data_IF_931904653167
#
_entry.id   IF_931904653167
#
_cell.length_a   1.000
_cell.length_b   1.000
_cell.length_c   1.000
_cell.angle_alpha   90.00
_cell.angle_beta   90.00
_cell.angle_gamma   90.00
#
_symmetry.space_group_name_H-M   'P 1'
#
loop_
_entity.id
_entity.type
_entity.pdbx_description
1 polymer ?
#
# COMPACT_ATOMS: atom_id res chain seq x y z
N UNK A 1 2.74 -30.86 26.77
CA UNK A 1 1.98 -30.25 25.86
C UNK A 1 0.86 -29.42 26.36
N UNK A 2 1.83 -28.06 25.58
CA UNK A 2 1.11 -26.66 25.47
C UNK A 2 2.69 -25.95 25.01
N UNK A 3 3.43 -25.91 24.65
CA UNK A 3 4.45 -24.95 24.90
C UNK A 3 5.16 -25.33 23.13
N UNK A 4 5.43 -25.62 22.09
CA UNK A 4 5.21 -25.86 20.80
C UNK A 4 3.87 -25.29 20.27
N UNK A 5 2.78 -25.27 20.14
CA UNK A 5 1.99 -24.33 19.65
C UNK A 5 1.88 -22.33 18.97
N UNK A 6 3.12 -22.03 20.23
CA UNK A 6 3.07 -20.70 19.91
C UNK A 6 3.87 -20.24 18.86
N UNK A 7 5.20 -21.23 18.88
CA UNK A 7 6.40 -21.10 18.12
C UNK A 7 6.34 -21.31 16.58
N UNK A 8 5.37 -22.30 16.18
CA UNK A 8 4.36 -22.38 14.79
C UNK A 8 3.81 -21.43 14.41
N UNK A 9 3.30 -20.27 14.95
CA UNK A 9 2.31 -19.21 14.56
C UNK A 9 3.60 -18.04 14.72
N UNK A 10 4.18 -17.68 15.16
CA UNK A 10 5.68 -16.88 15.68
C UNK A 10 6.63 -16.91 14.08
N UNK A 11 6.97 -18.21 13.86
CA UNK A 11 8.06 -18.50 12.39
C UNK A 11 7.38 -18.30 10.98
N UNK A 12 6.12 -18.84 11.07
CA UNK A 12 4.93 -17.97 9.70
C UNK A 12 4.79 -16.30 9.78
N UNK A 13 4.80 -15.66 10.97
CA UNK A 13 4.40 -14.54 10.89
C UNK A 13 5.77 -13.82 10.59
N UNK A 14 7.15 -14.24 10.95
CA UNK A 14 8.41 -13.51 10.65
C UNK A 14 8.60 -13.15 9.20
N UNK A 15 8.60 -14.47 8.13
CA UNK A 15 8.59 -14.60 6.84
C UNK A 15 7.55 -13.55 5.59
N UNK A 16 6.74 -12.64 6.22
CA UNK A 16 5.80 -12.15 5.74
C UNK A 16 5.36 -10.96 6.13
N UNK A 17 6.27 -10.45 6.76
CA UNK A 17 6.94 -9.29 6.99
C UNK A 17 7.16 -8.34 5.60
N UNK A 18 6.92 -8.24 4.09
CA UNK A 18 7.05 -7.65 3.28
C UNK A 18 6.16 -7.07 2.21
N UNK A 19 5.11 -6.30 2.96
CA UNK A 19 4.76 -5.24 2.37
C UNK A 19 4.37 -4.43 3.32
N UNK A 20 4.60 -3.07 3.38
CA UNK A 20 3.72 -2.09 4.11
C UNK A 20 2.53 -1.41 3.51
N UNK A 21 1.56 -2.71 3.58
CA UNK A 21 0.22 -2.40 2.87
C UNK A 21 -0.82 -2.24 4.16
N UNK A 22 -0.99 -1.19 4.12
CA UNK A 22 -1.83 -0.18 4.85
C UNK A 22 -2.96 -1.03 5.75
N UNK A 23 -3.21 -0.75 6.73
CA UNK A 23 -4.48 -2.27 7.61
C UNK A 23 -5.20 -1.33 7.32
N UNK A 24 -6.30 -2.17 7.39
CA UNK A 24 -7.68 -1.17 7.31
C UNK A 24 -7.84 -1.51 8.85
N UNK A 25 -7.68 -0.46 9.35
CA UNK A 25 -7.66 0.00 10.51
C UNK A 25 -8.99 0.41 11.24
N UNK A 26 -10.12 0.97 10.24
CA UNK A 26 -11.61 1.09 10.15
C UNK A 26 -12.46 -0.05 10.79
N UNK A 27 -12.23 -1.12 9.39
CA UNK A 27 -12.38 -2.15 9.66
C UNK A 27 -12.12 -3.28 10.78
N UNK A 28 -11.03 -3.10 11.34
CA UNK A 28 -10.26 -3.59 11.89
C UNK A 28 -10.94 -3.13 13.59
N UNK A 29 -10.78 -1.49 13.70
CA UNK A 29 -11.34 -1.24 14.70
C UNK A 29 -13.48 -1.38 15.28
N UNK A 30 -14.29 -1.41 13.87
CA UNK A 30 -15.50 -1.74 13.57
C UNK A 30 -15.65 -3.07 14.46
N UNK A 31 -14.94 -3.88 13.92
CA UNK A 31 -15.32 -5.59 14.09
C UNK A 31 -15.19 -5.62 15.61
N UNK A 32 -13.58 -5.19 16.39
CA UNK A 32 -13.43 -5.60 17.44
C UNK A 32 -14.34 -4.58 18.33
N UNK A 33 -14.95 -3.54 18.37
CA UNK A 33 -16.41 -2.58 18.68
C UNK A 33 -17.17 -3.54 19.12
N UNK A 34 -17.47 -4.39 18.03
CA UNK A 34 -18.73 -5.15 17.59
C UNK A 34 -18.55 -6.51 18.60
N UNK A 35 -17.35 -6.58 18.87
CA UNK A 35 -16.97 -8.62 19.40
C UNK A 35 -16.92 -9.31 18.60
N UNK A 36 -16.92 -9.36 16.88
CA UNK A 36 -16.32 -10.03 16.49
C UNK A 36 -15.51 -10.48 16.02
N UNK A 37 -14.73 -11.97 15.68
CA UNK A 37 -14.27 -13.02 15.47
C UNK A 37 -13.58 -12.48 14.35
N UNK A 38 -12.25 -12.59 13.51
CA UNK A 38 -12.48 -12.44 11.86
C UNK A 38 -12.84 -14.14 11.22
N UNK A 39 -12.80 -14.95 11.87
CA UNK A 39 -13.45 -16.18 11.81
C UNK A 39 -15.15 -15.99 11.06
N UNK A 40 -16.08 -15.38 12.13
CA UNK A 40 -16.74 -14.68 12.24
C UNK A 40 -16.97 -13.88 10.48
N UNK A 41 -16.46 -13.16 10.14
CA UNK A 41 -16.36 -12.34 9.38
C UNK A 41 -15.97 -13.14 7.81
N UNK A 42 -15.01 -14.18 7.82
CA UNK A 42 -14.39 -14.73 6.81
C UNK A 42 -15.96 -15.55 6.23
N UNK A 43 -16.90 -15.85 7.43
CA UNK A 43 -17.83 -17.12 7.18
C UNK A 43 -18.90 -15.83 6.72
N UNK A 44 -19.06 -14.77 6.53
CA UNK A 44 -19.77 -13.68 5.77
C UNK A 44 -19.30 -13.82 4.35
N UNK A 45 -18.22 -13.49 4.05
CA UNK A 45 -17.58 -13.33 2.58
C UNK A 45 -16.82 -14.93 2.06
N UNK A 46 -17.58 -15.49 1.58
CA UNK A 46 -16.50 -17.13 1.93
C UNK A 46 -15.50 -17.04 1.26
N UNK A 47 -15.11 -16.92 2.37
CA UNK A 47 -13.38 -17.10 2.58
C UNK A 47 -12.80 -17.67 3.63
N UNK A 48 -11.70 -18.52 3.61
CA UNK A 48 -10.75 -18.53 4.68
C UNK A 48 -10.08 -17.86 5.88
N UNK A 49 -10.53 -17.86 7.23
CA UNK A 49 -9.70 -16.98 7.79
C UNK A 49 -8.51 -16.49 7.86
N UNK A 50 -7.43 -17.14 6.97
CA UNK A 50 -6.11 -16.57 6.71
C UNK A 50 -5.84 -15.91 5.88
N UNK A 51 -7.10 -16.03 4.33
CA UNK A 51 -6.78 -15.08 3.63
C UNK A 51 -7.53 -13.89 3.44
N UNK A 52 -9.09 -13.86 4.75
CA UNK A 52 -9.67 -12.38 5.70
C UNK A 52 -9.06 -11.73 6.37
N UNK A 53 -7.53 -12.32 6.75
CA UNK A 53 -6.63 -11.70 7.51
C UNK A 53 -5.53 -10.70 6.88
N UNK A 54 -5.28 -11.49 6.01
CA UNK A 54 -4.50 -10.91 4.72
C UNK A 54 -5.25 -9.76 4.02
N UNK A 55 -6.92 -9.93 4.30
CA UNK A 55 -7.43 -8.64 3.61
C UNK A 55 -7.68 -7.90 4.55
N UNK A 56 -8.12 -7.89 5.81
CA UNK A 56 -8.00 -7.15 6.79
C UNK A 56 -6.76 -6.37 7.54
N UNK A 57 -5.67 -6.89 7.14
CA UNK A 57 -4.35 -6.35 7.00
C UNK A 57 -3.43 -5.64 5.72
N UNK A 58 -4.63 -5.83 5.05
CA UNK A 58 -3.98 -4.95 3.26
C UNK A 58 -3.35 -5.65 2.18
N UNK A 59 -2.75 -6.83 2.97
CA UNK A 59 -2.08 -8.11 2.28
C UNK A 59 -2.97 -8.59 0.67
N UNK A 60 -4.08 -8.12 0.79
CA UNK A 60 -4.77 -8.53 -0.40
C UNK A 60 -6.29 -8.18 -0.10
N UNK A 61 -6.82 -7.18 -1.77
CA UNK A 61 -7.88 -6.17 -1.79
C UNK A 61 -9.02 -6.78 -1.49
N UNK A 62 -10.07 -5.97 -1.24
CA UNK A 62 -11.53 -5.96 -0.58
C UNK A 62 -12.55 -5.53 -1.76
N UNK A 63 -12.64 -6.64 -2.39
CA UNK A 63 -13.75 -5.88 -3.42
C UNK A 63 -14.87 -5.33 -3.26
N UNK A 64 -15.67 -4.61 -4.16
CA UNK A 64 -17.09 -3.53 -3.35
C UNK A 64 -18.08 -4.36 -3.24
N UNK A 65 -18.36 -5.59 -3.91
CA UNK A 65 -19.40 -6.26 -2.86
C UNK A 65 -18.87 -7.07 -1.39
N UNK A 66 -18.18 -7.74 -1.50
CA UNK A 66 -17.54 -8.07 -0.23
C UNK A 66 -17.58 -6.79 0.91
N UNK A 67 -17.39 -5.16 0.47
CA UNK A 67 -17.25 -4.69 1.05
C UNK A 67 -19.15 -4.53 1.90
N UNK A 68 -19.65 -4.80 0.91
CA UNK A 68 -21.45 -4.37 1.09
C UNK A 68 -21.79 -5.73 2.12
N UNK A 69 -21.38 -7.06 1.96
CA UNK A 69 -21.97 -8.10 2.74
C UNK A 69 -20.94 -7.97 4.21
N UNK A 70 -19.98 -7.20 4.40
CA UNK A 70 -19.11 -6.87 5.78
C UNK A 70 -19.90 -5.70 6.31
N UNK A 71 -20.27 -4.82 5.99
CA UNK A 71 -20.99 -3.73 5.89
C UNK A 71 -22.25 -3.70 6.72
N UNK A 72 -23.25 -5.19 5.75
CA UNK A 72 -24.57 -5.21 6.39
C UNK A 72 -24.38 -6.75 7.43
N UNK A 73 -23.55 -6.87 7.18
CA UNK A 73 -23.40 -7.97 8.72
C UNK A 73 -22.78 -6.92 10.29
N UNK A 74 -21.76 -5.61 9.46
CA UNK A 74 -21.64 -5.37 11.01
C UNK A 74 -22.33 -3.97 10.97
N UNK A 75 -23.61 -4.23 10.38
CA UNK A 75 -24.45 -2.99 10.76
C UNK A 75 -24.18 -1.78 10.83
N UNK A 76 -23.36 -1.40 9.55
CA UNK A 76 -22.60 -0.15 9.22
C UNK A 76 -22.44 0.15 8.02
N UNK A 77 -22.62 1.63 7.75
CA UNK A 77 -22.74 1.90 5.98
C UNK A 77 -21.40 1.91 5.69
N UNK A 78 -21.24 1.48 4.37
CA UNK A 78 -19.62 1.27 3.76
C UNK A 78 -18.89 2.31 4.16
N UNK A 79 -19.03 3.64 4.06
CA UNK A 79 -18.01 4.78 4.41
C UNK A 79 -17.49 4.82 5.45
N UNK A 80 -18.24 4.09 6.72
CA UNK A 80 -17.07 4.26 7.97
C UNK A 80 -16.16 3.32 8.19
N UNK A 81 -16.92 2.13 7.40
CA UNK A 81 -15.48 0.61 7.17
C UNK A 81 -14.51 0.70 5.98
N UNK A 82 -14.43 1.65 4.86
CA UNK A 82 -14.14 1.41 4.06
C UNK A 82 -12.99 2.48 3.97
N UNK A 83 -11.57 2.38 3.58
CA UNK A 83 -10.34 2.93 2.87
C UNK A 83 -9.76 2.85 2.12
N UNK A 84 -10.06 3.84 1.23
CA UNK A 84 -9.15 3.69 -0.08
C UNK A 84 -7.47 3.16 -0.21
N UNK A 85 -7.76 2.40 -1.06
CA UNK A 85 -6.33 1.98 -0.99
C UNK A 85 -4.82 2.75 -2.34
N UNK A 86 -4.71 3.36 -0.96
CA UNK A 86 -3.43 4.44 -1.86
C UNK A 86 -2.56 2.85 -2.50
N UNK A 87 -2.77 3.18 -3.86
CA UNK A 87 -1.75 2.53 -5.22
C UNK A 87 -0.39 3.47 -4.60
N UNK A 88 0.04 2.97 -4.13
CA UNK A 88 2.02 3.05 -3.89
C UNK A 88 2.76 2.28 -4.82
N UNK A 89 2.18 3.38 -6.32
CA UNK A 89 3.19 2.56 -7.46
C UNK A 89 4.56 2.54 -6.69
N UNK A 90 5.76 1.37 -6.93
CA UNK A 90 5.96 0.86 -6.63
C UNK A 90 6.90 1.09 -8.25
N UNK A 91 7.83 2.45 -8.15
CA UNK A 91 8.64 2.50 -9.27
C UNK A 91 9.87 1.63 -9.55
N UNK A 92 9.74 0.56 -9.76
CA UNK A 92 10.75 -0.87 -9.38
C UNK A 92 11.87 -0.13 -10.96
N UNK A 93 12.70 0.81 -10.59
CA UNK A 93 14.09 0.48 -11.37
C UNK A 93 14.30 -0.55 -11.01
N UNK A 94 14.73 -1.47 -12.29
CA UNK A 94 15.23 -2.75 -11.87
C UNK A 94 17.00 -2.14 -11.65
N UNK A 95 17.89 -1.92 -11.17
CA UNK A 95 18.71 -1.71 -10.54
C UNK A 95 19.47 -3.27 -10.15
N UNK A 96 20.20 -3.97 -11.46
CA UNK A 96 21.24 -5.48 -11.61
C UNK A 96 21.74 -5.36 -10.14
N UNK A 97 21.60 -5.32 -8.78
CA UNK A 97 22.83 -5.63 -7.59
C UNK A 97 23.11 -7.16 -7.93
N UNK A 98 23.90 -7.33 -8.37
CA UNK A 98 25.18 -8.41 -7.97
C UNK A 98 25.94 -7.75 -6.56
N UNK A 99 25.06 -8.85 -5.87
CA UNK A 99 25.63 -9.27 -4.70
C UNK A 99 27.24 -8.49 -4.23
N UNK A 100 26.83 -7.83 -2.95
CA UNK A 100 28.31 -7.95 -2.10
C UNK A 100 27.18 -7.02 -0.73
N UNK A 101 27.17 -7.69 0.16
CA UNK A 101 26.56 -6.94 1.52
C UNK A 101 27.37 -5.98 1.90
N UNK A 102 26.33 -4.61 1.98
CA UNK A 102 26.96 -3.72 2.94
C UNK A 102 25.62 -3.13 3.43
N UNK A 103 25.27 -3.03 4.58
CA UNK A 103 24.19 -2.40 5.15
C UNK A 103 24.70 -1.40 5.57
N UNK A 104 24.43 -0.28 5.08
CA UNK A 104 25.38 1.07 5.43
C UNK A 104 23.82 1.96 5.73
N UNK A 105 22.90 2.28 6.58
CA UNK A 105 22.13 2.87 6.52
C UNK A 105 22.40 4.64 5.58
N UNK A 106 21.99 4.67 4.57
CA UNK A 106 21.96 6.40 3.82
C UNK A 106 20.44 6.06 3.27
N UNK A 107 19.49 6.70 3.93
CA UNK A 107 18.27 7.09 3.53
C UNK A 107 18.03 8.51 3.59
N UNK A 108 19.15 9.21 3.58
CA UNK A 108 18.97 10.66 4.01
C UNK A 108 19.93 11.51 2.53
N UNK A 109 20.57 10.81 1.54
CA UNK A 109 21.42 11.20 0.69
C UNK A 109 20.38 11.27 -0.75
N UNK A 110 19.89 10.07 -1.07
CA UNK A 110 19.32 9.58 -2.32
C UNK A 110 17.83 10.53 -2.34
N UNK A 111 17.34 11.36 -1.16
CA UNK A 111 15.68 11.96 -1.68
C UNK A 111 16.76 13.27 -2.35
N UNK A 112 17.63 13.52 -1.75
CA UNK A 112 18.39 15.21 -1.92
C UNK A 112 18.37 15.46 -3.40
N UNK A 113 19.65 13.79 -3.91
CA UNK A 113 20.03 13.98 -5.26
C UNK A 113 19.14 13.94 -5.91
N UNK A 114 17.61 12.99 -6.34
CA UNK A 114 16.88 13.06 -6.98
C UNK A 114 16.20 14.14 -7.05
N UNK A 115 15.95 15.35 -5.91
CA UNK A 115 15.18 16.17 -6.30
C UNK A 115 16.57 17.40 -7.17
N UNK A 116 17.22 17.31 -6.92
CA UNK A 116 18.03 18.43 -7.72
C UNK A 116 18.86 18.30 -9.28
N UNK A 117 18.08 16.31 -9.35
CA UNK A 117 18.04 16.66 -10.97
C UNK A 117 16.79 16.86 -11.86
N UNK A 118 15.88 16.44 -10.59
CA UNK A 118 14.09 17.25 -11.18
C UNK A 118 14.29 18.20 -11.48
N UNK A 119 14.81 19.17 -9.95
CA UNK A 119 14.90 20.91 -10.68
C UNK A 119 15.51 20.99 -12.06
N UNK A 120 16.80 20.65 -12.28
CA UNK A 120 17.19 21.04 -13.60
C UNK A 120 16.64 20.41 -14.84
N UNK A 121 16.07 19.29 -14.94
CA UNK A 121 15.07 18.86 -15.91
C UNK A 121 13.75 20.29 -16.12
N UNK A 122 13.10 20.25 -14.81
CA UNK A 122 12.41 21.43 -15.02
C UNK A 122 12.65 22.66 -15.53
N UNK A 123 13.90 22.91 -15.30
CA UNK A 123 14.19 24.71 -15.66
C UNK A 123 14.43 24.19 -17.04
N UNK A 124 14.81 23.29 -17.89
CA UNK A 124 15.77 22.95 -19.35
C UNK A 124 14.03 22.87 -19.72
N UNK A 125 13.22 21.87 -19.30
CA UNK A 125 11.48 22.13 -20.11
C UNK A 125 10.87 23.20 -19.66
N UNK A 126 11.03 24.30 -18.84
CA UNK A 126 10.45 25.30 -19.06
C UNK A 126 11.12 26.44 -20.14
N UNK A 127 12.39 26.20 -20.50
CA UNK A 127 13.53 27.26 -21.27
C UNK A 127 12.58 26.55 -22.54
N UNK A 128 12.70 25.54 -23.24
CA UNK A 128 12.21 24.77 -24.21
C UNK A 128 11.00 25.29 -24.22
N UNK A 129 10.00 25.20 -23.90
CA UNK A 129 8.61 25.98 -23.48
C UNK A 129 8.36 27.39 -24.27
N UNK A 130 9.23 28.37 -23.57
CA UNK A 130 9.60 29.19 -24.09
C UNK A 130 9.60 29.69 -25.10
N UNK A 131 10.92 28.88 -25.80
CA UNK A 131 11.01 29.07 -27.01
C UNK A 131 10.06 28.25 -28.00
N UNK A 132 9.58 27.27 -27.98
CA UNK A 132 8.39 27.19 -28.70
C UNK A 132 7.01 28.24 -28.71
N UNK A 133 6.81 28.85 -27.43
CA UNK A 133 6.02 30.11 -27.34
C UNK A 133 6.35 31.38 -28.33
N UNK A 134 7.73 31.46 -28.61
CA UNK A 134 8.14 32.37 -29.18
C UNK A 134 8.09 32.24 -30.38
N UNK A 135 8.39 31.11 -30.66
CA UNK A 135 8.40 30.61 -32.29
C UNK A 135 6.99 30.93 -33.03
N UNK A 136 6.06 29.81 -31.76
CA UNK A 136 4.63 30.13 -32.20
C UNK A 136 3.62 31.74 -32.71
N UNK A 137 4.69 32.79 -31.62
CA UNK A 137 4.24 34.09 -31.92
C UNK A 137 4.78 35.07 -33.06
N UNK A 138 5.92 34.48 -33.19
CA UNK A 138 6.56 34.65 -35.05
C UNK A 138 5.91 34.28 -36.11
N UNK A 139 5.47 32.77 -36.20
CA UNK A 139 4.39 32.26 -37.02
C UNK A 139 3.06 32.52 -37.20
N UNK A 140 2.51 33.52 -36.24
CA UNK A 140 1.58 34.09 -36.23
C UNK A 140 1.33 35.74 -36.76
N UNK A 141 2.62 36.27 -36.50
CA UNK A 141 2.24 37.01 -37.65
C UNK A 141 2.21 37.11 -39.60
#
# INVERSE_FOLDING_TARGET
MTRDFFLFNLIFFCKFVKMSDMQKEKLRTVRKTKGYTQQELADVIPTDVSNYSRKESGGVSITQTEWQKLAKFLEVPVEEIYEEEEAKFIIENPVFTDNTGVNVGNNIATTNISNELSIEIIKTMQEYIGLLKEEINRLKK
#
